data_IF_830654267715
#
_entry.id   IF_830654267715
#
_cell.length_a   1.000
_cell.length_b   1.000
_cell.length_c   1.000
_cell.angle_alpha   90.00
_cell.angle_beta   90.00
_cell.angle_gamma   90.00
#
_symmetry.space_group_name_H-M   'P 1'
#
loop_
_entity.id
_entity.type
_entity.pdbx_description
1 polymer ?
#
# COMPACT_ATOMS: atom_id res chain seq x y z
N UNK A 1 18.27 -2.24 -12.71
CA UNK A 1 16.65 -2.26 -12.78
C UNK A 1 17.13 -2.31 -11.35
N UNK A 2 16.87 -0.98 -10.47
CA UNK A 2 17.32 -0.88 -8.84
C UNK A 2 15.64 -1.67 -8.14
N UNK A 3 15.75 -2.82 -8.17
CA UNK A 3 14.38 -3.33 -7.57
C UNK A 3 14.78 -2.71 -5.84
N UNK A 4 13.56 -2.03 -5.68
CA UNK A 4 13.66 -1.73 -3.98
C UNK A 4 13.76 -2.66 -3.36
N UNK A 5 14.76 -3.20 -2.13
CA UNK A 5 14.54 -3.82 -1.48
C UNK A 5 13.41 -4.84 -0.57
N UNK A 6 13.18 -5.87 -0.52
CA UNK A 6 11.70 -6.10 -0.01
C UNK A 6 11.21 -5.70 1.35
N UNK A 7 10.12 -5.40 1.82
CA UNK A 7 10.07 -4.15 3.01
C UNK A 7 9.90 -5.73 3.75
N UNK A 8 10.89 -5.70 5.12
CA UNK A 8 10.64 -6.50 6.03
C UNK A 8 9.88 -6.46 6.94
N UNK A 9 9.01 -7.73 7.60
CA UNK A 9 7.92 -7.67 8.38
C UNK A 9 8.68 -8.03 9.45
N UNK A 10 8.33 -7.18 10.48
CA UNK A 10 8.33 -7.21 12.29
C UNK A 10 7.51 -7.19 13.08
N UNK A 11 8.10 -7.18 14.34
CA UNK A 11 7.02 -7.50 15.19
C UNK A 11 6.23 -5.89 15.10
N UNK A 12 6.51 -5.11 15.18
CA UNK A 12 5.83 -3.43 15.41
C UNK A 12 4.66 -3.56 13.90
N UNK A 13 5.35 -4.03 12.90
CA UNK A 13 4.52 -3.97 11.90
C UNK A 13 3.04 -4.84 11.92
N UNK A 14 3.15 -6.55 12.23
CA UNK A 14 2.33 -6.85 13.02
C UNK A 14 1.80 -6.22 13.92
N UNK A 15 2.03 -5.45 14.72
CA UNK A 15 0.83 -5.05 15.91
C UNK A 15 0.29 -3.86 15.68
N UNK A 16 0.91 -2.89 14.66
CA UNK A 16 -0.02 -1.75 14.06
C UNK A 16 -0.92 -2.37 13.09
N UNK A 17 -0.83 -3.51 12.68
CA UNK A 17 -1.39 -4.34 11.60
C UNK A 17 -3.36 -4.76 11.89
N UNK A 18 -3.04 -5.25 13.51
CA UNK A 18 -3.95 -5.51 14.17
C UNK A 18 -4.78 -4.50 14.82
N UNK A 19 -4.13 -3.39 14.73
CA UNK A 19 -4.98 -1.91 14.90
C UNK A 19 -5.86 -1.44 14.08
N UNK A 20 -5.42 -1.98 13.04
CA UNK A 20 -6.44 -1.14 11.19
C UNK A 20 -7.80 -1.87 11.37
N UNK A 21 -8.44 -1.04 11.12
CA UNK A 21 -9.83 -1.21 10.54
C UNK A 21 -10.23 -1.70 9.01
N UNK A 22 -8.78 -2.97 8.81
CA UNK A 22 -9.20 -3.40 7.43
C UNK A 22 -9.23 -4.61 7.96
N UNK A 23 -10.53 -5.68 7.12
CA UNK A 23 -10.73 -6.97 7.25
C UNK A 23 -10.06 -8.47 6.94
N UNK A 24 -9.18 -7.92 6.03
CA UNK A 24 -8.20 -8.59 5.96
C UNK A 24 -6.74 -8.61 6.63
N UNK A 25 -6.35 -9.82 7.52
CA UNK A 25 -5.21 -9.12 7.88
C UNK A 25 -3.63 -9.16 7.08
N UNK A 26 -4.16 -9.88 5.57
CA UNK A 26 -3.08 -9.65 4.72
C UNK A 26 -3.02 -8.20 4.34
N UNK A 27 -4.29 -7.50 4.13
CA UNK A 27 -4.31 -6.55 3.25
C UNK A 27 -3.82 -5.70 4.38
N UNK A 28 -4.38 -5.46 5.59
CA UNK A 28 -3.76 -4.62 6.66
C UNK A 28 -2.01 -4.49 6.85
N UNK A 29 -1.46 -5.92 6.74
CA UNK A 29 -0.13 -5.90 7.06
C UNK A 29 0.82 -5.14 5.81
N UNK A 30 0.26 -5.51 4.81
CA UNK A 30 0.63 -4.20 3.30
C UNK A 30 0.36 -3.07 3.42
N UNK A 31 -0.69 -2.41 4.16
CA UNK A 31 -0.87 -1.28 4.46
C UNK A 31 0.21 -1.10 5.76
N UNK A 32 0.54 -1.22 6.51
CA UNK A 32 1.45 -0.49 7.03
C UNK A 32 2.64 -0.88 6.46
N UNK A 33 3.36 -2.29 5.76
CA UNK A 33 4.22 -2.12 5.04
C UNK A 33 4.60 -0.92 4.33
N UNK A 34 3.73 -0.51 3.65
CA UNK A 34 3.76 0.30 2.52
C UNK A 34 3.59 1.81 3.25
N UNK A 35 3.36 2.15 4.35
CA UNK A 35 3.39 3.10 5.40
C UNK A 35 4.79 3.45 5.82
N UNK A 36 5.53 2.39 6.33
CA UNK A 36 6.48 2.43 6.99
C UNK A 36 7.96 2.13 5.81
N UNK A 37 7.24 1.80 4.43
CA UNK A 37 8.59 2.09 3.87
C UNK A 37 8.51 3.66 2.82
N UNK A 38 7.46 4.45 3.06
CA UNK A 38 7.11 5.50 2.89
C UNK A 38 6.59 5.48 1.34
N UNK A 39 5.74 4.79 0.99
CA UNK A 39 5.29 4.18 -0.55
C UNK A 39 4.43 5.06 -0.91
N UNK A 40 4.48 5.85 -2.06
CA UNK A 40 3.66 6.77 -1.90
C UNK A 40 2.20 6.51 -2.48
N UNK A 41 2.16 5.45 -2.85
CA UNK A 41 0.80 4.54 -2.99
C UNK A 41 0.81 3.16 -2.83
N UNK A 42 -0.35 2.67 -2.78
CA UNK A 42 -0.57 0.72 -3.60
C UNK A 42 -1.23 0.66 -4.29
N UNK A 43 -0.81 0.01 -4.80
CA UNK A 43 -1.19 -0.09 -6.65
C UNK A 43 -2.25 -1.70 -6.39
N UNK A 44 -2.99 -1.55 -6.64
CA UNK A 44 -4.07 -2.97 -6.40
C UNK A 44 -5.33 -3.38 -7.57
N UNK A 45 -5.67 -4.54 -7.60
CA UNK A 45 -7.25 -4.59 -8.28
C UNK A 45 -8.50 -4.34 -7.46
N UNK A 46 -8.16 -4.34 -6.31
CA UNK A 46 -9.30 -4.44 -5.28
C UNK A 46 -8.93 -3.65 -4.08
N UNK A 47 -9.11 -2.06 -4.30
CA UNK A 47 -8.85 -0.78 -3.64
C UNK A 47 -9.74 -0.39 -2.50
N UNK A 48 -10.82 -1.59 -2.66
CA UNK A 48 -12.26 -1.30 -1.78
C UNK A 48 -11.47 -1.86 -0.59
N UNK A 49 -10.96 -3.34 -0.45
CA UNK A 49 -10.42 -4.00 0.68
C UNK A 49 -9.72 -3.87 1.70
N UNK A 50 -8.99 -2.03 0.91
CA UNK A 50 -7.51 -1.43 2.05
C UNK A 50 -8.92 0.04 2.39
N UNK A 51 -9.66 -0.82 2.43
CA UNK A 51 -10.65 0.79 3.16
C UNK A 51 -10.38 0.90 4.88
N UNK A 52 -10.46 1.27 5.47
CA UNK A 52 -10.15 3.19 5.67
C UNK A 52 -8.52 2.78 5.09
N UNK A 53 -7.97 3.05 4.16
CA UNK A 53 -7.11 3.78 3.29
C UNK A 53 -5.94 4.62 4.38
N UNK A 54 -4.65 4.32 4.68
CA UNK A 54 -4.01 5.33 5.44
C UNK A 54 -3.31 6.29 4.20
N UNK A 55 -2.83 5.25 3.04
CA UNK A 55 -1.95 6.07 1.65
C UNK A 55 -2.84 5.70 0.82
N UNK A 56 -2.86 6.51 -0.29
CA UNK A 56 -3.73 6.34 -1.59
C UNK A 56 -2.99 5.17 -2.27
N UNK A 57 -4.95 4.35 -2.36
CA UNK A 57 -4.91 2.87 -2.79
C UNK A 57 -5.56 3.52 -4.37
N UNK A 58 -4.65 2.73 -5.29
CA UNK A 58 -5.09 2.72 -6.43
C UNK A 58 -5.13 1.51 -7.46
N UNK A 59 -6.00 1.55 -8.69
CA UNK A 59 -6.10 0.77 -9.90
C UNK A 59 -5.18 0.67 -10.73
N UNK A 60 -4.01 -0.09 -11.34
CA UNK A 60 -3.25 0.05 -12.40
C UNK A 60 -3.39 1.09 -13.23
N UNK A 61 -4.83 0.93 -13.90
CA UNK A 61 -4.81 1.99 -14.40
C UNK A 61 -5.11 3.59 -13.89
N UNK A 62 -5.06 3.81 -12.61
CA UNK A 62 -5.42 5.13 -12.67
C UNK A 62 -3.85 5.36 -12.39
N UNK A 63 -3.49 4.25 -11.66
CA UNK A 63 -1.22 4.45 -11.49
C UNK A 63 -0.76 4.76 -12.66
N UNK A 64 -0.90 4.48 -13.72
CA UNK A 64 -0.66 4.49 -15.08
C UNK A 64 -1.05 6.29 -15.66
N UNK A 65 -2.25 6.29 -15.65
CA UNK A 65 -2.44 7.70 -15.88
C UNK A 65 -2.35 8.81 -15.34
N UNK A 66 -2.31 8.69 -14.06
CA UNK A 66 -1.54 9.53 -13.01
C UNK A 66 -0.03 9.73 -13.03
N UNK A 67 0.86 8.98 -13.81
CA UNK A 67 2.11 9.29 -14.27
C UNK A 67 2.57 9.85 -15.70
N UNK A 68 1.41 9.39 -16.56
CA UNK A 68 1.46 10.15 -18.04
C UNK A 68 0.99 11.12 -17.87
N UNK A 69 0.30 11.67 -16.90
CA UNK A 69 -0.16 13.70 -16.84
C UNK A 69 1.37 13.76 -16.11
N UNK A 70 2.13 13.14 -15.44
CA UNK A 70 3.44 14.15 -14.79
C UNK A 70 4.50 14.50 -15.50
N UNK A 71 4.64 13.33 -16.98
CA UNK A 71 5.56 13.26 -18.24
C UNK A 71 5.23 13.91 -19.13
N UNK A 72 3.95 15.28 -18.79
CA UNK A 72 3.83 16.46 -20.09
C UNK A 72 4.25 17.24 -19.42
#
# INVERSE_FOLDING_TARGET
MDTKPGVLIDQNTIEQALNLDIKDFEDAVQMIAAVQCKADCLVTRNPKDFQPSLLPVMQPVDYLSSISRLLK
#
